data_IF_934389572928
#
_entry.id   IF_934389572928
#
_cell.length_a   1.000
_cell.length_b   1.000
_cell.length_c   1.000
_cell.angle_alpha   90.00
_cell.angle_beta   90.00
_cell.angle_gamma   90.00
#
_symmetry.space_group_name_H-M   'P 1'
#
loop_
_entity.id
_entity.type
_entity.pdbx_description
1 polymer ?
#
# COMPACT_ATOMS: atom_id res chain seq x y z
N UNK A 1 17.48 -6.31 -30.08
CA UNK A 1 18.14 -6.24 -28.78
C UNK A 1 17.47 -7.77 -27.71
N UNK A 2 18.73 -7.98 -26.99
CA UNK A 2 17.84 -9.18 -26.12
C UNK A 2 18.03 -8.76 -24.66
N UNK A 3 17.03 -9.20 -23.86
CA UNK A 3 16.80 -8.37 -22.82
C UNK A 3 17.39 -8.79 -21.84
N UNK A 4 18.46 -8.69 -20.79
CA UNK A 4 19.23 -9.23 -20.23
C UNK A 4 18.70 -10.06 -19.02
N UNK A 5 17.38 -9.45 -18.71
CA UNK A 5 16.97 -9.63 -17.49
C UNK A 5 15.68 -11.19 -17.32
N UNK A 6 15.01 -11.28 -18.68
CA UNK A 6 14.29 -12.43 -19.03
C UNK A 6 14.81 -13.13 -20.26
N UNK A 7 15.91 -12.29 -21.03
CA UNK A 7 16.09 -12.94 -22.50
C UNK A 7 15.13 -12.90 -23.31
N UNK A 8 14.20 -12.20 -23.27
CA UNK A 8 13.38 -12.14 -24.42
C UNK A 8 14.18 -11.16 -25.85
N UNK A 9 13.97 -11.55 -26.88
CA UNK A 9 14.27 -10.45 -27.59
C UNK A 9 13.44 -9.34 -28.35
N UNK A 10 13.59 -8.23 -28.09
CA UNK A 10 13.10 -7.13 -28.17
C UNK A 10 13.24 -5.99 -29.62
N UNK A 11 12.23 -5.62 -29.69
CA UNK A 11 13.06 -3.96 -31.14
C UNK A 11 13.75 -3.16 -29.68
N UNK A 12 15.03 -2.76 -31.20
CA UNK A 12 16.35 -2.01 -30.39
C UNK A 12 15.43 -0.62 -30.36
N UNK A 13 14.48 -0.06 -30.41
CA UNK A 13 13.47 1.07 -30.30
C UNK A 13 12.80 0.82 -28.98
N UNK A 14 12.56 -0.31 -28.43
CA UNK A 14 12.10 -0.63 -27.12
C UNK A 14 12.29 -0.24 -26.17
N UNK A 15 12.08 1.25 -25.18
CA UNK A 15 13.02 1.70 -24.05
C UNK A 15 12.83 0.45 -23.13
N UNK A 16 11.63 -0.39 -22.60
CA UNK A 16 11.02 -1.39 -21.80
C UNK A 16 11.46 -2.75 -22.25
N UNK A 17 11.55 -3.59 -21.58
CA UNK A 17 10.84 -5.28 -22.70
C UNK A 17 9.70 -5.50 -22.56
N UNK A 18 9.27 -5.44 -23.54
CA UNK A 18 7.49 -5.69 -23.59
C UNK A 18 7.15 -7.17 -22.40
N UNK A 19 8.23 -8.16 -22.22
CA UNK A 19 7.46 -9.19 -21.36
C UNK A 19 7.72 -9.27 -20.08
N UNK A 20 8.68 -8.72 -19.63
CA UNK A 20 8.90 -8.24 -18.03
C UNK A 20 9.29 -6.66 -17.49
N UNK A 21 9.12 -5.70 -18.39
CA UNK A 21 9.03 -4.20 -18.16
C UNK A 21 10.54 -3.47 -17.22
N UNK A 22 11.57 -4.89 -18.00
CA UNK A 22 13.03 -4.19 -17.63
C UNK A 22 13.30 -3.37 -18.66
N UNK A 23 14.14 -2.15 -18.15
CA UNK A 23 14.67 -0.96 -18.95
C UNK A 23 15.62 -1.59 -19.82
N UNK A 24 15.45 -1.46 -21.41
CA UNK A 24 16.68 -1.85 -21.87
C UNK A 24 17.26 -0.44 -22.25
N UNK A 25 18.59 -0.36 -22.36
CA UNK A 25 19.25 0.33 -22.42
C UNK A 25 19.05 1.18 -24.11
N UNK A 26 18.75 2.22 -24.19
CA UNK A 26 18.54 3.00 -25.51
C UNK A 26 18.34 4.41 -25.04
N UNK A 27 18.86 5.19 -24.45
CA UNK A 27 18.94 6.75 -24.50
C UNK A 27 19.86 7.15 -24.79
N UNK A 28 20.22 7.00 -26.10
CA UNK A 28 21.11 8.13 -26.96
C UNK A 28 21.02 9.58 -26.84
N UNK A 29 21.28 10.15 -26.03
CA UNK A 29 21.13 11.89 -26.31
C UNK A 29 20.02 13.17 -26.73
N UNK A 30 19.53 13.01 -25.42
CA UNK A 30 18.80 14.47 -25.03
C UNK A 30 18.35 14.17 -23.68
N UNK A 31 19.58 14.18 -22.84
CA UNK A 31 19.20 13.75 -21.24
C UNK A 31 20.14 14.78 -20.45
N UNK A 32 20.90 16.01 -21.19
CA UNK A 32 21.64 16.48 -20.40
C UNK A 32 21.26 18.29 -19.87
N UNK A 33 19.53 18.25 -20.57
CA UNK A 33 19.20 19.80 -20.05
C UNK A 33 17.69 19.70 -19.03
N UNK A 34 17.25 18.14 -19.03
CA UNK A 34 15.96 18.08 -18.15
C UNK A 34 16.59 17.54 -16.88
N UNK A 35 17.50 16.89 -16.47
CA UNK A 35 18.44 16.40 -15.29
C UNK A 35 18.21 17.54 -14.23
N UNK A 36 18.65 18.57 -14.45
CA UNK A 36 18.72 19.47 -13.10
C UNK A 36 17.27 20.34 -12.84
N UNK A 37 16.49 20.48 -14.12
CA UNK A 37 14.75 20.81 -13.74
C UNK A 37 14.28 19.86 -12.90
N UNK A 38 14.81 18.37 -13.27
CA UNK A 38 13.62 17.71 -12.47
C UNK A 38 14.06 17.00 -10.98
N UNK A 39 15.51 17.06 -10.66
CA UNK A 39 15.77 17.10 -9.19
C UNK A 39 15.08 18.09 -8.50
N UNK A 40 14.62 19.41 -8.61
CA UNK A 40 13.57 20.02 -7.92
C UNK A 40 12.16 19.75 -7.87
N UNK A 41 11.50 19.42 -9.20
CA UNK A 41 10.30 19.17 -9.40
C UNK A 41 9.67 17.71 -8.98
N UNK A 42 10.76 16.60 -8.86
CA UNK A 42 10.03 15.67 -8.57
C UNK A 42 10.43 15.23 -6.89
N UNK A 43 11.00 16.01 -6.30
CA UNK A 43 10.60 16.36 -4.73
C UNK A 43 9.38 16.79 -3.79
N UNK A 44 8.81 17.11 -4.94
CA UNK A 44 7.60 18.16 -4.46
C UNK A 44 6.14 16.85 -4.80
N UNK A 45 6.70 16.08 -5.67
CA UNK A 45 5.18 15.15 -6.09
C UNK A 45 4.91 14.04 -4.96
N UNK A 46 6.69 13.86 -4.38
CA UNK A 46 6.78 12.95 -3.01
C UNK A 46 5.78 12.96 -1.65
N UNK A 47 5.72 14.21 -1.60
CA UNK A 47 4.53 15.05 -0.14
C UNK A 47 3.38 14.76 -0.21
N UNK A 48 2.48 14.04 -1.25
CA UNK A 48 1.08 14.23 -1.35
C UNK A 48 0.60 12.87 -0.77
N UNK A 49 1.70 11.62 -1.90
CA UNK A 49 0.82 10.29 -0.76
C UNK A 49 1.64 9.71 0.39
N UNK A 50 2.68 10.64 1.23
CA UNK A 50 3.00 10.09 2.57
C UNK A 50 1.92 10.50 3.40
N UNK A 51 1.04 11.60 3.37
CA UNK A 51 0.39 12.29 4.71
C UNK A 51 -1.21 11.21 4.50
N UNK A 52 -1.56 10.15 3.31
CA UNK A 52 -2.79 9.80 3.52
C UNK A 52 -2.31 8.54 4.42
N UNK A 53 -1.17 7.66 5.01
CA UNK A 53 -0.92 6.73 5.73
C UNK A 53 -0.94 6.81 6.55
N UNK A 54 -0.70 8.30 7.29
CA UNK A 54 -0.89 8.19 8.89
C UNK A 54 -2.18 8.64 9.36
N UNK A 55 -2.56 8.32 10.69
CA UNK A 55 -3.21 8.03 11.42
C UNK A 55 -4.39 7.04 11.27
N UNK A 56 -4.01 5.99 11.20
CA UNK A 56 -5.21 4.85 11.18
C UNK A 56 -4.17 3.92 12.73
N UNK A 57 -3.81 4.48 13.95
CA UNK A 57 -2.86 4.02 15.29
C UNK A 57 -4.01 2.50 15.41
N UNK A 58 -2.94 1.74 14.75
CA UNK A 58 -3.04 0.35 15.03
C UNK A 58 -3.85 -0.24 16.47
N UNK A 59 -3.27 0.64 17.66
CA UNK A 59 -3.66 0.62 18.92
C UNK A 59 -5.10 1.11 19.21
N UNK A 60 -5.69 1.81 18.66
CA UNK A 60 -6.84 2.33 19.07
C UNK A 60 -7.77 1.13 18.03
N UNK A 61 -7.58 0.40 17.21
CA UNK A 61 -8.44 -0.41 16.58
C UNK A 61 -8.64 -1.73 17.78
N UNK A 62 -7.31 -1.84 18.15
CA UNK A 62 -7.20 -3.15 19.28
C UNK A 62 -8.21 -2.52 20.05
N UNK A 63 -8.05 -1.33 20.89
CA UNK A 63 -8.79 -1.01 22.03
C UNK A 63 -10.28 -1.22 22.01
N UNK A 64 -10.96 -0.81 20.65
CA UNK A 64 -12.07 -0.91 20.41
C UNK A 64 -12.93 -2.53 20.38
N UNK A 65 -12.35 -3.58 19.78
CA UNK A 65 -12.65 -4.70 19.46
C UNK A 65 -12.36 -5.57 21.02
N UNK A 66 -11.82 -5.14 21.94
CA UNK A 66 -11.99 -5.40 23.06
C UNK A 66 -12.70 -4.75 23.80
N UNK A 67 -13.60 -4.19 23.85
CA UNK A 67 -14.70 -3.43 24.73
C UNK A 67 -15.59 -3.77 23.87
N UNK A 68 -15.94 -3.89 22.60
CA UNK A 68 -17.17 -4.78 22.07
C UNK A 68 -17.69 -5.73 22.93
N UNK A 69 -16.44 -7.06 22.58
CA UNK A 69 -16.06 -8.22 23.37
C UNK A 69 -16.70 -8.23 24.73
N UNK A 70 -16.40 -7.23 25.64
CA UNK A 70 -16.70 -7.14 27.21
C UNK A 70 -18.08 -7.02 27.41
N UNK A 71 -18.99 -5.79 25.85
CA UNK A 71 -20.05 -5.52 25.91
C UNK A 71 -21.12 -6.72 25.42
N UNK A 72 -20.78 -7.53 24.63
CA UNK A 72 -21.71 -8.82 24.43
C UNK A 72 -21.74 -10.01 25.13
N UNK A 73 -20.78 -9.80 26.31
CA UNK A 73 -20.76 -10.83 27.26
C UNK A 73 -21.30 -10.63 28.05
N UNK A 74 -21.20 -9.42 28.54
CA UNK A 74 -22.18 -8.92 29.73
C UNK A 74 -23.59 -9.09 29.28
N UNK A 75 -24.12 -8.66 28.21
CA UNK A 75 -25.21 -8.76 27.45
C UNK A 75 -25.98 -9.78 27.57
N UNK A 76 -25.21 -11.17 27.29
CA UNK A 76 -25.23 -12.53 27.13
C UNK A 76 -25.68 -12.58 28.63
N UNK A 77 -24.24 -12.32 29.50
CA UNK A 77 -24.44 -12.99 30.55
C UNK A 77 -25.82 -12.47 31.79
N UNK A 78 -26.25 -11.11 31.59
CA UNK A 78 -27.31 -10.84 31.88
C UNK A 78 -28.65 -11.47 31.66
N UNK A 79 -28.94 -11.79 30.13
CA UNK A 79 -29.63 -12.49 29.51
C UNK A 79 -30.23 -13.49 30.19
N UNK A 80 -29.09 -14.46 29.94
CA UNK A 80 -28.86 -15.87 31.01
C UNK A 80 -29.46 -15.46 32.02
N UNK A 81 -28.92 -14.67 33.47
CA UNK A 81 -29.21 -14.14 34.35
C UNK A 81 -30.87 -14.40 34.51
N UNK A 82 -31.13 -13.37 34.12
CA UNK A 82 -33.02 -12.87 33.84
C UNK A 82 -33.92 -13.94 33.24
N UNK A 83 -33.25 -15.20 32.39
CA UNK A 83 -34.23 -16.34 32.04
C UNK A 83 -34.00 -17.36 33.48
N UNK A 84 -33.17 -17.13 34.20
CA UNK A 84 -32.99 -18.32 35.45
C UNK A 84 -33.83 -17.83 36.57
N UNK A 85 -34.33 -16.48 36.94
CA UNK A 85 -35.07 -15.75 37.58
C UNK A 85 -36.39 -16.16 37.41
N UNK A 86 -36.67 -16.23 36.21
CA UNK A 86 -38.27 -16.70 36.06
C UNK A 86 -38.43 -18.23 35.97
N UNK A 87 -37.46 -19.26 36.26
CA UNK A 87 -37.56 -20.39 36.24
C UNK A 87 -37.85 -21.15 37.64
N UNK A 88 -37.65 -19.93 38.73
CA UNK A 88 -37.32 -20.04 39.98
C UNK A 88 -38.12 -19.23 41.02
#
# INVERSE_FOLDING_TARGET
MICPSCRKENNEENLFCANCGNKLKGDTETQTSIITVTSEIVNSQNQIFTKIKQAFNKKYIWGAIIAISLIVIGIFSFKQYNTTLQEN
#
